data_IF_801628212706
#
_entry.id   IF_801628212706
#
_cell.length_a   1.000
_cell.length_b   1.000
_cell.length_c   1.000
_cell.angle_alpha   90.00
_cell.angle_beta   90.00
_cell.angle_gamma   90.00
#
_symmetry.space_group_name_H-M   'P 1'
#
loop_
_entity.id
_entity.type
_entity.pdbx_description
1 polymer ?
#
# COMPACT_ATOMS: atom_id res chain seq x y z
N UNK A 1 17.51 -22.39 -5.52
CA UNK A 1 17.50 -21.15 -4.61
C UNK A 1 19.06 -21.75 -3.87
N UNK A 2 19.90 -20.69 -3.38
CA UNK A 2 21.55 -21.43 -2.72
C UNK A 2 21.32 -20.96 -1.20
N UNK A 3 21.20 -22.17 -0.46
CA UNK A 3 20.94 -21.55 0.81
C UNK A 3 22.64 -21.66 1.12
N UNK A 4 22.81 -21.01 2.18
CA UNK A 4 24.57 -20.51 3.03
C UNK A 4 24.73 -21.55 3.56
N UNK A 5 26.01 -22.35 3.53
CA UNK A 5 25.70 -23.80 4.37
C UNK A 5 25.90 -23.25 5.51
N UNK A 6 25.73 -24.10 6.62
CA UNK A 6 25.72 -24.02 8.34
C UNK A 6 27.05 -24.59 8.02
N UNK A 7 27.54 -23.82 8.87
CA UNK A 7 28.89 -23.65 9.19
C UNK A 7 30.28 -24.79 8.73
N UNK A 8 29.74 -26.39 8.31
CA UNK A 8 30.58 -26.85 8.27
C UNK A 8 30.27 -27.80 7.43
N UNK A 9 28.85 -27.64 6.41
CA UNK A 9 27.81 -28.46 5.65
C UNK A 9 28.10 -28.08 4.00
N UNK A 10 28.18 -29.13 3.63
CA UNK A 10 27.40 -29.03 1.78
C UNK A 10 26.87 -28.09 1.79
N UNK A 11 26.69 -27.17 0.48
CA UNK A 11 25.60 -26.45 0.18
C UNK A 11 23.72 -27.25 -0.27
N UNK A 12 23.29 -26.91 0.33
CA UNK A 12 21.79 -27.52 0.03
C UNK A 12 20.98 -26.65 -1.18
N UNK A 13 20.94 -27.59 -1.83
CA UNK A 13 20.19 -26.91 -2.87
C UNK A 13 18.64 -27.50 -2.93
N UNK A 14 17.54 -26.68 -3.00
CA UNK A 14 16.33 -27.13 -3.46
C UNK A 14 15.25 -26.32 -4.44
N UNK A 15 14.91 -27.39 -5.14
CA UNK A 15 13.81 -26.79 -6.42
C UNK A 15 12.67 -26.06 -5.67
N UNK A 16 12.10 -25.09 -6.04
CA UNK A 16 11.10 -24.48 -5.92
C UNK A 16 9.75 -24.28 -7.23
N UNK A 17 9.04 -24.60 -7.31
CA UNK A 17 7.89 -25.04 -8.09
C UNK A 17 6.96 -23.36 -8.44
N UNK A 18 7.37 -21.87 -7.00
CA UNK A 18 6.69 -21.16 -6.67
C UNK A 18 7.05 -20.59 -5.76
N UNK A 19 7.23 -18.63 -5.90
CA UNK A 19 7.33 -18.22 -4.64
C UNK A 19 6.53 -17.68 -4.08
N UNK A 20 5.61 -17.76 -2.62
CA UNK A 20 4.37 -17.48 -2.27
C UNK A 20 5.18 -15.90 -1.96
N UNK A 21 5.18 -14.46 -1.94
CA UNK A 21 5.41 -13.52 -1.64
C UNK A 21 4.27 -13.06 -0.38
N UNK A 22 4.83 -12.68 0.94
CA UNK A 22 4.82 -12.10 2.19
C UNK A 22 4.86 -11.33 2.66
N UNK A 23 6.57 -10.69 2.28
CA UNK A 23 7.15 -9.53 2.93
C UNK A 23 6.94 -8.53 1.83
N UNK A 24 7.11 -7.31 3.26
CA UNK A 24 6.59 -5.94 2.74
C UNK A 24 7.95 -4.76 2.35
N UNK A 25 8.00 -4.17 2.01
CA UNK A 25 8.64 -2.92 1.99
C UNK A 25 9.23 -2.60 0.61
N UNK A 26 10.41 -1.57 0.70
CA UNK A 26 11.58 -1.62 -0.07
C UNK A 26 11.84 -2.67 -0.73
N UNK A 27 12.28 -2.54 -2.16
CA UNK A 27 12.08 -3.96 -2.43
C UNK A 27 12.08 -5.27 -2.21
N UNK A 28 10.53 -4.90 -1.86
CA UNK A 28 9.82 -6.18 -1.68
C UNK A 28 8.11 -6.09 -2.56
N UNK A 29 7.96 -4.66 -2.32
CA UNK A 29 6.64 -4.15 -2.80
C UNK A 29 6.65 -3.40 -4.29
N UNK A 30 7.78 -3.12 -4.19
CA UNK A 30 8.49 -1.92 -5.38
C UNK A 30 8.16 -2.66 -7.08
N UNK A 31 8.35 -3.96 -6.73
CA UNK A 31 8.95 -4.71 -8.08
C UNK A 31 10.44 -5.05 -8.06
N UNK A 32 10.99 -4.84 -7.37
CA UNK A 32 12.45 -5.22 -7.54
C UNK A 32 12.85 -7.13 -7.15
N UNK A 33 12.27 -7.18 -6.22
CA UNK A 33 12.06 -8.44 -6.32
C UNK A 33 11.41 -9.67 -6.86
N UNK A 34 10.32 -8.80 -7.66
CA UNK A 34 9.29 -9.27 -8.88
C UNK A 34 10.24 -9.60 -9.74
N UNK A 35 11.52 -8.79 -10.21
CA UNK A 35 11.50 -8.50 -11.32
C UNK A 35 13.23 -9.55 -11.17
N UNK A 36 13.70 -9.92 -10.03
CA UNK A 36 14.62 -10.54 -9.74
C UNK A 36 14.49 -12.09 -9.68
N UNK A 37 12.86 -12.54 -9.95
CA UNK A 37 12.46 -13.84 -9.48
C UNK A 37 11.78 -14.05 -10.68
N UNK A 38 11.71 -12.94 -11.71
CA UNK A 38 11.13 -13.08 -13.14
C UNK A 38 12.86 -13.17 -14.09
N UNK A 39 13.48 -12.34 -13.62
CA UNK A 39 14.66 -13.02 -14.76
C UNK A 39 15.25 -14.58 -14.33
N UNK A 40 15.49 -14.97 -13.25
CA UNK A 40 15.36 -16.26 -12.59
C UNK A 40 14.68 -17.73 -13.34
N UNK A 41 13.35 -17.20 -13.68
CA UNK A 41 12.36 -17.68 -14.17
C UNK A 41 11.32 -18.72 -13.39
N UNK A 42 11.54 -17.63 -12.10
CA UNK A 42 10.88 -18.47 -10.85
C UNK A 42 9.07 -17.96 -11.08
N UNK A 43 8.36 -18.41 -11.24
CA UNK A 43 6.80 -18.40 -10.66
C UNK A 43 6.39 -17.50 -9.71
N UNK A 44 5.70 -16.58 -9.25
CA UNK A 44 5.11 -15.66 -7.76
C UNK A 44 4.10 -15.50 -7.54
N UNK A 45 3.81 -15.61 -6.53
CA UNK A 45 2.26 -14.63 -6.14
C UNK A 45 2.47 -13.26 -6.37
N UNK A 46 1.29 -12.80 -6.84
CA UNK A 46 0.90 -11.03 -6.63
C UNK A 46 1.67 -10.37 -7.79
N UNK A 47 1.25 -9.41 -7.63
CA UNK A 47 1.69 -8.41 -8.82
C UNK A 47 2.86 -8.23 -9.79
N UNK A 48 2.71 -7.81 -11.20
CA UNK A 48 3.99 -8.19 -12.21
C UNK A 48 4.80 -6.47 -11.61
N UNK A 49 6.35 -6.94 -11.74
CA UNK A 49 6.86 -5.87 -11.78
C UNK A 49 6.44 -4.25 -12.07
N UNK A 50 5.69 -4.24 -12.95
CA UNK A 50 5.00 -3.10 -13.48
C UNK A 50 3.96 -2.75 -12.93
N UNK A 51 3.15 -3.40 -12.19
CA UNK A 51 2.02 -3.25 -11.55
C UNK A 51 2.57 -2.99 -10.20
N UNK A 52 3.97 -3.53 -9.07
CA UNK A 52 4.42 -3.44 -8.25
C UNK A 52 4.64 -2.46 -8.07
N UNK A 53 5.52 -1.57 -8.98
CA UNK A 53 6.45 0.06 -9.12
C UNK A 53 5.45 0.54 -9.16
N UNK A 54 3.99 0.80 -10.41
CA UNK A 54 3.25 1.53 -10.24
C UNK A 54 2.24 1.72 -8.91
N UNK A 55 1.84 0.46 -8.33
CA UNK A 55 1.23 0.69 -7.03
C UNK A 55 1.97 1.04 -5.90
N UNK A 56 3.28 1.35 -6.31
CA UNK A 56 4.53 1.73 -4.59
C UNK A 56 4.58 3.62 -4.80
N UNK A 57 4.49 3.82 -6.21
CA UNK A 57 4.47 4.87 -6.24
C UNK A 57 3.35 5.80 -6.56
N UNK A 58 2.76 6.56 -5.17
CA UNK A 58 1.31 7.21 -5.30
C UNK A 58 1.04 8.47 -6.45
N UNK A 59 1.92 9.10 -6.68
CA UNK A 59 1.91 9.94 -7.93
C UNK A 59 1.38 9.07 -9.27
N UNK A 60 2.17 8.14 -9.29
CA UNK A 60 2.38 7.75 -10.83
C UNK A 60 0.99 6.73 -10.75
N UNK A 61 0.89 6.11 -9.54
CA UNK A 61 -0.81 5.09 -9.40
C UNK A 61 -2.00 6.13 -9.54
N UNK A 62 -2.06 7.27 -8.99
CA UNK A 62 -2.82 8.32 -8.96
C UNK A 62 -3.15 8.73 -10.07
N UNK A 63 -2.24 8.63 -11.24
CA UNK A 63 -1.97 9.51 -12.83
C UNK A 63 -2.75 8.26 -13.54
N UNK A 64 -2.93 6.98 -12.96
CA UNK A 64 -3.25 5.60 -13.50
C UNK A 64 -4.29 5.68 -13.29
N UNK A 65 -5.07 5.83 -11.91
CA UNK A 65 -5.99 5.62 -11.65
C UNK A 65 -6.99 6.64 -12.66
N UNK A 66 -6.83 7.82 -12.50
CA UNK A 66 -7.80 9.05 -13.05
C UNK A 66 -7.40 9.11 -14.22
N UNK A 67 -6.76 8.50 -15.17
CA UNK A 67 -6.80 7.88 -16.59
C UNK A 67 -7.55 7.06 -17.12
N UNK A 68 -8.05 5.92 -15.64
CA UNK A 68 -9.27 4.86 -15.82
C UNK A 68 -10.45 5.23 -15.17
N UNK A 69 -10.68 6.93 -14.51
CA UNK A 69 -11.49 7.19 -14.72
C UNK A 69 -11.96 7.01 -13.20
N UNK A 70 -11.48 6.94 -12.35
CA UNK A 70 -11.90 6.89 -11.00
C UNK A 70 -11.09 7.63 -9.92
N UNK A 71 -12.25 8.18 -8.85
CA UNK A 71 -11.74 9.30 -8.28
C UNK A 71 -10.85 9.23 -7.46
N UNK A 72 -9.90 9.90 -7.58
CA UNK A 72 -8.09 10.48 -6.65
C UNK A 72 -8.78 11.66 -5.72
N UNK A 73 -8.28 12.20 -4.84
CA UNK A 73 -7.77 13.50 -4.42
C UNK A 73 -6.84 14.22 -5.40
N UNK A 74 -7.28 15.21 -5.51
CA UNK A 74 -6.47 16.09 -5.94
C UNK A 74 -5.02 16.36 -5.32
N UNK A 75 -4.28 15.90 -6.30
CA UNK A 75 -2.94 16.27 -5.22
C UNK A 75 -1.91 17.00 -6.24
N UNK A 76 -0.49 17.62 -5.64
CA UNK A 76 0.60 18.51 -6.35
C UNK A 76 1.69 17.34 -5.71
N UNK A 77 2.95 17.19 -6.51
CA UNK A 77 3.92 17.01 -6.61
C UNK A 77 4.97 17.85 -6.08
N UNK A 78 5.62 17.58 -5.00
CA UNK A 78 7.07 19.01 -4.71
C UNK A 78 8.14 18.29 -5.21
N UNK A 79 9.00 18.19 -5.66
CA UNK A 79 10.44 17.65 -6.20
C UNK A 79 11.73 18.35 -4.97
N UNK A 80 11.90 18.23 -4.23
CA UNK A 80 13.12 18.08 -3.21
C UNK A 80 14.15 19.27 -3.69
N UNK A 81 14.85 18.80 -4.92
CA UNK A 81 15.67 19.49 -5.36
C UNK A 81 14.94 20.63 -5.82
N UNK A 82 13.86 21.11 -6.28
CA UNK A 82 13.31 22.65 -6.64
C UNK A 82 12.63 23.15 -5.39
N UNK A 83 12.10 22.57 -4.18
CA UNK A 83 12.11 22.68 -2.49
C UNK A 83 13.14 23.57 -2.59
N UNK A 84 14.35 23.01 -2.35
CA UNK A 84 15.48 23.80 -1.99
C UNK A 84 16.17 24.96 -2.48
N UNK A 85 15.87 24.76 -3.91
CA UNK A 85 16.33 26.29 -4.12
C UNK A 85 15.35 27.44 -3.45
N UNK A 86 14.09 27.18 -3.65
CA UNK A 86 13.12 28.52 -3.57
C UNK A 86 12.13 27.81 -2.71
N UNK A 87 12.43 27.71 -1.32
CA UNK A 87 11.41 26.82 -0.07
C UNK A 87 9.98 27.77 -0.24
N UNK A 88 10.15 28.94 -0.34
CA UNK A 88 8.76 30.12 0.37
C UNK A 88 8.11 30.16 -1.64
N UNK A 89 9.17 29.99 -2.60
CA UNK A 89 7.81 29.91 -3.99
C UNK A 89 7.42 28.59 -4.24
N UNK A 90 8.20 27.65 -3.80
CA UNK A 90 7.13 26.24 -3.67
C UNK A 90 6.07 26.19 -3.00
N UNK A 91 6.18 26.68 -1.79
CA UNK A 91 4.61 26.30 -0.26
C UNK A 91 4.27 27.69 -1.10
N UNK A 92 4.25 28.64 -1.50
CA UNK A 92 3.48 29.70 -1.67
C UNK A 92 2.66 29.11 -2.83
N UNK A 93 3.52 28.75 -4.20
CA UNK A 93 2.47 28.07 -5.26
C UNK A 93 1.82 27.03 -5.07
N UNK A 94 2.04 25.78 -3.90
CA UNK A 94 0.97 25.10 -3.71
C UNK A 94 -0.03 25.58 -2.56
N UNK A 95 0.43 26.75 -1.74
CA UNK A 95 -1.43 27.37 -1.42
C UNK A 95 -2.09 27.84 -2.38
N UNK A 96 -1.60 28.67 -3.30
CA UNK A 96 -2.34 28.74 -4.65
C UNK A 96 -3.15 27.47 -4.84
N UNK A 97 -2.86 26.33 -5.08
CA UNK A 97 -3.04 25.28 -5.92
C UNK A 97 -4.44 24.45 -4.95
N UNK A 98 -3.93 24.40 -3.65
CA UNK A 98 -4.33 23.39 -2.95
C UNK A 98 -4.36 24.13 -1.07
N UNK A 99 -6.03 24.57 -0.48
CA UNK A 99 -6.19 24.69 0.56
C UNK A 99 -5.60 24.28 1.65
N UNK A 100 -5.36 24.35 2.48
CA UNK A 100 -4.99 23.86 3.87
C UNK A 100 -6.30 23.54 4.31
N UNK A 101 -6.56 22.75 5.59
CA UNK A 101 -4.89 21.26 5.85
C UNK A 101 -4.59 20.68 4.50
N UNK A 102 -4.03 20.19 4.59
CA UNK A 102 -3.39 19.24 3.68
C UNK A 102 -2.72 18.27 4.15
N UNK A 103 -2.52 17.03 3.37
CA UNK A 103 -1.96 15.81 3.87
C UNK A 103 -0.48 15.63 2.84
N UNK A 104 0.77 15.72 3.28
CA UNK A 104 1.90 15.30 2.97
C UNK A 104 2.52 14.13 2.78
N UNK A 105 2.74 13.85 2.01
CA UNK A 105 3.28 12.14 2.01
C UNK A 105 4.95 12.14 1.10
N UNK A 106 5.29 11.09 1.29
CA UNK A 106 6.56 10.69 0.69
C UNK A 106 6.05 9.80 -0.59
N UNK A 107 6.12 10.35 -1.44
CA UNK A 107 5.46 9.45 -3.42
C UNK A 107 5.62 8.02 -3.30
N UNK A 108 7.01 7.43 -2.64
CA UNK A 108 7.28 5.98 -3.13
C UNK A 108 7.68 5.12 -2.11
N UNK A 109 7.17 5.83 -0.21
CA UNK A 109 6.91 4.93 0.46
C UNK A 109 5.29 4.16 0.98
N UNK A 110 5.75 3.25 1.73
CA UNK A 110 4.36 2.09 1.96
C UNK A 110 4.44 2.51 3.64
N UNK A 111 3.36 1.92 4.55
CA UNK A 111 3.39 1.89 5.99
C UNK A 111 3.27 2.92 6.49
N UNK A 112 2.81 4.04 5.86
CA UNK A 112 2.33 5.50 6.49
C UNK A 112 3.64 6.45 7.04
N UNK A 113 4.92 5.96 6.66
CA UNK A 113 6.52 6.42 7.14
C UNK A 113 6.41 8.05 6.61
N UNK A 114 6.91 9.21 7.29
CA UNK A 114 6.84 9.86 6.55
C UNK A 114 5.27 10.69 6.61
N UNK A 115 4.12 10.30 6.57
CA UNK A 115 3.40 11.07 6.11
C UNK A 115 2.44 11.79 7.32
N UNK A 116 2.05 13.27 7.00
CA UNK A 116 1.98 14.75 8.09
C UNK A 116 1.10 15.68 7.47
N UNK A 117 0.32 15.68 8.17
CA UNK A 117 -1.22 16.69 8.46
C UNK A 117 -0.54 18.15 8.61
N UNK A 118 -0.73 19.24 7.48
CA UNK A 118 -0.63 19.97 7.45
C UNK A 118 -1.79 20.97 7.86
N UNK A 119 -1.80 22.29 8.93
CA UNK A 119 -2.73 22.71 9.41
C UNK A 119 -2.41 24.38 9.00
N UNK A 120 -1.58 24.81 9.17
CA UNK A 120 -1.15 25.89 8.87
C UNK A 120 0.45 25.82 7.79
N UNK A 121 0.94 26.82 7.22
CA UNK A 121 2.69 27.27 6.76
C UNK A 121 3.46 26.19 7.26
N UNK A 122 3.97 26.62 8.59
CA UNK A 122 4.86 26.22 9.42
C UNK A 122 4.54 24.67 9.80
N UNK A 123 3.28 24.05 10.15
CA UNK A 123 3.48 22.93 9.92
C UNK A 123 3.62 22.18 8.50
N UNK A 124 3.12 22.96 7.55
CA UNK A 124 3.18 22.51 5.79
C UNK A 124 5.19 22.44 5.75
N UNK A 125 5.63 23.37 6.19
CA UNK A 125 7.20 23.29 5.36
C UNK A 125 7.46 22.24 6.54
N UNK A 126 7.40 21.50 8.19
CA UNK A 126 8.04 20.28 8.72
C UNK A 126 7.75 19.44 7.96
N UNK A 127 5.85 19.35 7.87
CA UNK A 127 5.86 18.05 6.85
C UNK A 127 6.74 17.56 5.41
N UNK A 128 6.86 18.70 4.64
CA UNK A 128 7.81 18.65 3.54
C UNK A 128 9.53 18.26 3.99
N UNK A 129 9.51 19.22 4.68
CA UNK A 129 11.34 18.23 5.08
C UNK A 129 11.21 16.84 5.57
N UNK A 130 10.02 16.72 6.41
CA UNK A 130 9.94 15.31 7.20
C UNK A 130 10.14 14.06 5.72
N UNK A 131 8.90 14.59 4.47
CA UNK A 131 8.72 13.43 3.28
C UNK A 131 9.89 13.43 2.83
N UNK A 132 10.56 14.56 2.30
CA UNK A 132 11.71 14.38 1.75
C UNK A 132 13.20 14.27 2.46
N UNK A 133 12.76 13.66 4.07
CA UNK A 133 14.05 12.97 4.33
C UNK A 133 13.69 11.37 4.24
N UNK A 134 12.76 11.10 3.37
CA UNK A 134 12.42 9.82 2.83
C UNK A 134 12.55 9.51 1.53
N UNK A 135 12.12 10.81 0.88
CA UNK A 135 12.22 10.25 -0.57
C UNK A 135 12.44 12.09 -1.47
N UNK A 136 12.78 11.54 -2.42
CA UNK A 136 13.17 12.39 -3.34
C UNK A 136 11.40 13.48 -4.05
N UNK A 137 10.61 13.19 -4.23
CA UNK A 137 9.12 13.97 -4.08
C UNK A 137 8.25 13.52 -2.76
N UNK A 138 7.51 14.45 -2.79
CA UNK A 138 6.26 14.95 -1.68
C UNK A 138 5.22 15.12 -2.42
N UNK A 139 4.10 14.14 -2.41
CA UNK A 139 3.18 14.31 -2.59
C UNK A 139 2.22 15.09 -1.78
N UNK A 140 1.21 16.38 -2.16
CA UNK A 140 0.67 16.94 -1.09
C UNK A 140 -0.84 16.79 -1.63
N UNK A 141 -1.60 16.71 -0.58
CA UNK A 141 -3.13 16.63 -1.07
C UNK A 141 -3.63 17.20 0.24
N UNK A 142 -5.16 17.83 -0.43
CA UNK A 142 -5.86 18.16 0.72
C UNK A 142 -6.72 17.16 1.42
N UNK A 143 -6.50 17.60 2.54
CA UNK A 143 -7.29 16.70 3.61
C UNK A 143 -8.77 16.55 4.00
N UNK A 144 -8.85 15.43 3.83
CA UNK A 144 -10.66 15.00 3.89
C UNK A 144 -11.32 15.32 5.46
N UNK A 145 -11.96 15.90 5.09
CA UNK A 145 -12.76 16.45 6.60
C UNK A 145 -13.32 15.32 7.97
N UNK A 146 -14.18 14.83 7.18
CA UNK A 146 -15.35 13.39 7.96
C UNK A 146 -14.31 12.45 7.70
N UNK A 147 -13.33 12.19 7.51
CA UNK A 147 -12.50 10.55 7.04
C UNK A 147 -13.06 9.55 7.63
N UNK A 148 -13.25 8.89 6.62
CA UNK A 148 -13.61 6.73 6.84
C UNK A 148 -12.96 6.46 6.15
N UNK A 149 -11.97 5.73 6.58
CA UNK A 149 -11.00 4.87 5.61
C UNK A 149 -12.05 3.49 5.64
N UNK A 150 -12.29 3.14 4.24
CA UNK A 150 -12.87 1.73 3.80
C UNK A 150 -11.74 0.64 3.18
N UNK A 151 -11.46 -0.14 3.37
CA UNK A 151 -10.99 -0.86 2.48
C UNK A 151 -11.70 -2.32 1.76
N UNK A 152 -11.28 -2.39 0.69
CA UNK A 152 -11.57 -3.65 0.18
C UNK A 152 -10.51 -4.32 -1.16
N UNK A 153 -10.28 -5.98 -0.67
CA UNK A 153 -9.08 -7.02 -1.26
C UNK A 153 -10.11 -7.04 -2.60
N UNK A 154 -9.20 -6.98 -3.36
CA UNK A 154 -9.46 -7.69 -4.75
C UNK A 154 -8.11 -9.63 -5.32
N UNK A 155 -8.70 -10.27 -5.50
CA UNK A 155 -8.07 -11.27 -5.85
C UNK A 155 -8.55 -11.93 -7.19
N UNK A 156 -7.61 -12.11 -8.29
CA UNK A 156 -7.60 -12.35 -9.27
C UNK A 156 -6.59 -12.10 -10.66
N UNK A 157 -7.33 -12.03 -11.87
CA UNK A 157 -6.04 -11.44 -12.78
C UNK A 157 -6.57 -10.67 -13.55
N UNK A 158 -6.40 -10.08 -14.94
CA UNK A 158 -7.10 -9.77 -15.68
C UNK A 158 -7.84 -10.32 -16.48
N UNK A 159 -8.09 -11.74 -16.68
CA UNK A 159 -9.07 -12.49 -17.36
C UNK A 159 -10.53 -12.22 -16.15
N UNK A 160 -9.84 -12.70 -14.75
CA UNK A 160 -10.65 -12.76 -13.77
C UNK A 160 -10.30 -12.64 -12.35
N UNK A 161 -11.22 -11.17 -11.73
CA UNK A 161 -10.89 -10.64 -10.48
C UNK A 161 -12.33 -10.47 -9.75
N UNK A 162 -12.31 -10.89 -8.47
CA UNK A 162 -13.84 -10.96 -7.21
C UNK A 162 -12.65 -9.85 -6.59
N UNK A 163 -13.92 -9.28 -5.99
CA UNK A 163 -13.48 -7.90 -4.70
C UNK A 163 -14.51 -8.93 -3.29
N UNK A 164 -13.46 -8.68 -2.37
CA UNK A 164 -13.84 -9.11 -1.55
C UNK A 164 -15.20 -8.18 -0.30
N UNK A 165 -15.36 -8.66 0.75
CA UNK A 165 -16.30 -7.69 1.37
C UNK A 165 -15.22 -6.56 2.22
N UNK A 166 -16.05 -5.38 2.52
CA UNK A 166 -15.36 -4.02 2.77
C UNK A 166 -15.09 -4.03 4.47
N UNK A 167 -13.70 -3.49 4.69
CA UNK A 167 -13.12 -3.40 6.06
C UNK A 167 -13.54 -1.91 6.74
N UNK A 168 -13.81 -1.44 8.00
CA UNK A 168 -13.70 0.00 8.77
C UNK A 168 -12.40 -0.09 9.28
N UNK A 169 -11.13 0.21 9.41
CA UNK A 169 -10.32 0.32 10.50
C UNK A 169 -10.69 1.28 11.34
N UNK A 170 -11.01 1.05 12.96
CA UNK A 170 -11.87 2.27 13.74
C UNK A 170 -10.48 3.20 14.00
N UNK A 171 -9.13 2.76 14.01
CA UNK A 171 -8.17 3.57 14.68
C UNK A 171 -7.49 4.74 13.94
N UNK A 172 -7.67 4.88 12.99
CA UNK A 172 -7.93 6.10 11.65
C UNK A 172 -8.06 7.30 12.55
N UNK A 173 -8.16 7.44 13.49
CA UNK A 173 -8.38 8.73 13.81
C UNK A 173 -6.93 9.78 14.05
N UNK A 174 -7.03 10.72 12.96
CA UNK A 174 -5.98 11.70 12.95
C UNK A 174 -4.67 10.88 12.40
N UNK A 175 -4.27 11.43 11.40
CA UNK A 175 -2.87 11.51 11.08
C UNK A 175 -2.14 12.24 11.66
N UNK A 176 -1.29 12.00 12.96
CA UNK A 176 -0.82 12.38 14.01
C UNK A 176 0.59 13.38 13.48
N UNK A 177 0.85 14.63 13.44
CA UNK A 177 2.03 15.24 13.28
C UNK A 177 3.13 14.84 13.87
N UNK A 178 3.96 14.78 13.01
CA UNK A 178 5.47 14.57 13.53
C UNK A 178 5.72 14.44 14.90
N UNK A 179 5.47 16.04 15.28
CA UNK A 179 5.40 16.23 17.01
C UNK A 179 4.60 15.91 17.81
N UNK A 180 3.53 15.31 17.55
CA UNK A 180 2.86 14.54 18.11
C UNK A 180 3.17 13.09 18.65
N UNK A 181 3.92 12.57 17.84
CA UNK A 181 4.41 11.47 17.60
C UNK A 181 5.48 11.54 18.70
N UNK A 182 6.53 12.24 18.14
CA UNK A 182 7.57 12.45 19.31
C UNK A 182 7.29 13.23 20.51
N UNK A 183 6.81 14.00 20.73
CA UNK A 183 6.68 14.70 21.96
C UNK A 183 5.74 13.55 23.02
N UNK A 184 5.54 12.99 22.79
CA UNK A 184 4.44 11.85 23.71
C UNK A 184 6.09 10.43 23.84
N UNK A 185 6.79 10.35 23.11
CA UNK A 185 7.83 9.61 23.10
C UNK A 185 9.05 10.23 24.29
N UNK A 186 9.40 11.29 24.73
CA UNK A 186 10.65 11.69 25.48
C UNK A 186 9.85 12.27 26.88
N UNK A 187 9.69 10.89 27.51
CA UNK A 187 9.08 10.90 28.70
C UNK A 187 9.85 9.39 29.66
N UNK A 188 10.83 9.84 30.25
CA UNK A 188 11.28 8.74 30.89
C UNK A 188 12.17 7.36 30.38
N UNK A 189 13.81 7.68 30.13
CA UNK A 189 14.79 6.30 30.48
C UNK A 189 14.84 6.52 32.06
N UNK A 190 14.49 5.45 32.62
CA UNK A 190 14.27 4.54 33.63
C UNK A 190 14.51 3.22 33.97
N UNK A 191 15.73 2.62 34.09
CA UNK A 191 16.31 1.25 34.02
C UNK A 191 15.52 -0.20 34.89
N UNK A 192 15.34 -0.88 34.68
CA UNK A 192 15.66 -2.13 35.48
C UNK A 192 14.76 -4.05 35.15
N UNK A 193 15.33 -4.19 34.41
CA UNK A 193 15.40 -6.05 34.56
C UNK A 193 14.58 -6.72 34.45
N UNK A 194 14.29 -7.59 33.52
CA UNK A 194 13.20 -8.47 33.31
C UNK A 194 12.45 -9.27 32.33
N UNK A 195 13.61 -10.34 31.88
CA UNK A 195 13.19 -10.97 30.72
C UNK A 195 12.17 -11.61 31.67
N UNK A 196 11.13 -11.82 30.24
CA UNK A 196 9.89 -12.65 29.84
C UNK A 196 9.65 -13.02 28.43
N UNK A 197 9.62 -14.18 27.94
CA UNK A 197 9.68 -14.78 26.90
C UNK A 197 7.85 -14.37 26.36
N UNK A 198 7.95 -13.80 24.75
CA UNK A 198 6.41 -14.38 24.53
C UNK A 198 6.11 -12.87 23.80
N UNK A 199 6.50 -12.36 22.71
CA UNK A 199 5.66 -11.59 21.82
C UNK A 199 5.35 -12.18 20.68
N UNK A 200 3.65 -12.04 21.02
CA UNK A 200 2.89 -11.88 20.18
C UNK A 200 3.27 -10.98 18.85
N UNK A 201 3.27 -11.66 17.69
CA UNK A 201 3.79 -10.36 16.96
C UNK A 201 2.11 -10.10 16.95
N UNK A 202 2.40 -8.33 16.84
CA UNK A 202 1.21 -7.58 16.34
C UNK A 202 1.37 -7.32 15.13
N UNK A 203 0.91 -7.88 14.21
CA UNK A 203 0.52 -8.04 12.76
C UNK A 203 -0.96 -7.07 12.84
N UNK A 204 -1.00 -6.86 11.28
CA UNK A 204 -2.18 -6.28 11.39
C UNK A 204 -3.84 -6.69 11.53
N UNK A 205 -3.67 -8.26 12.07
CA UNK A 205 -4.63 -8.91 12.57
C UNK A 205 -5.14 -8.16 14.22
N UNK A 206 -4.18 -7.57 14.61
CA UNK A 206 -4.52 -6.62 16.07
C UNK A 206 -5.05 -5.69 15.84
N UNK A 207 -4.96 -4.97 14.88
CA UNK A 207 -5.53 -3.33 14.52
C UNK A 207 -7.26 -3.60 14.94
N UNK A 208 -7.61 -2.81 16.00
CA UNK A 208 -9.73 -2.87 16.04
C UNK A 208 -10.13 -2.37 14.50
N UNK A 209 -11.07 -3.21 14.11
CA UNK A 209 -11.76 -2.93 12.77
C UNK A 209 -13.47 -3.63 12.65
N UNK A 210 -13.89 -3.07 11.96
CA UNK A 210 -15.52 -3.96 11.55
C UNK A 210 -15.03 -4.51 10.44
N UNK A 211 -15.72 -5.67 9.99
CA UNK A 211 -15.46 -6.91 8.90
C UNK A 211 -16.37 -7.35 9.14
N UNK A 212 -17.62 -7.65 8.24
CA UNK A 212 -17.67 -6.25 7.15
C UNK A 212 -18.10 -5.04 7.73
N UNK A 213 -17.67 -3.95 6.73
CA UNK A 213 -17.83 -2.32 7.46
C UNK A 213 -19.29 -2.63 7.33
N UNK A 214 -19.75 -1.72 8.24
CA UNK A 214 -21.18 -1.55 8.61
C UNK A 214 -21.79 0.06 7.21
N UNK A 215 -21.44 -0.28 6.12
CA UNK A 215 -22.13 0.36 4.89
C UNK A 215 -23.53 0.19 3.97
N UNK A 216 -24.12 1.12 3.76
CA UNK A 216 -25.46 0.69 2.90
C UNK A 216 -24.64 -0.12 1.70
N UNK A 217 -25.78 -0.75 0.97
CA UNK A 217 -25.17 -1.86 0.33
C UNK A 217 -24.37 -1.45 -0.95
N UNK A 218 -25.16 -0.33 -1.24
CA UNK A 218 -25.34 0.32 -2.68
C UNK A 218 -23.54 0.88 -2.71
N UNK A 219 -23.35 1.40 -1.36
CA UNK A 219 -21.51 2.15 -1.07
C UNK A 219 -20.93 0.91 -1.31
N UNK A 220 -21.10 -0.44 -0.48
CA UNK A 220 -20.57 -1.25 -0.21
C UNK A 220 -19.95 -1.69 -1.71
N UNK A 221 -20.86 -2.01 -2.83
CA UNK A 221 -20.98 -2.57 -4.64
C UNK A 221 -20.26 -1.46 -5.02
N UNK A 222 -20.45 -0.22 -4.66
CA UNK A 222 -19.75 0.68 -4.98
C UNK A 222 -18.13 1.10 -5.35
N UNK A 223 -18.01 0.87 -3.73
CA UNK A 223 -16.68 0.74 -3.46
C UNK A 223 -15.99 -1.06 -3.99
N UNK A 224 -16.75 -2.01 -4.06
CA UNK A 224 -16.07 -3.21 -4.43
C UNK A 224 -16.14 -2.74 -6.04
N UNK A 225 -16.47 -2.58 -6.45
CA UNK A 225 -16.71 -1.84 -8.33
C UNK A 225 -15.66 -0.63 -8.43
N UNK A 226 -15.24 -0.08 -7.61
CA UNK A 226 -14.00 0.71 -7.80
C UNK A 226 -12.45 -0.12 -7.50
N UNK A 227 -12.90 -0.93 -6.43
CA UNK A 227 -11.55 -2.19 -6.22
C UNK A 227 -11.58 -2.74 -7.51
N UNK A 228 -12.09 -3.19 -8.09
CA UNK A 228 -11.91 -4.24 -8.96
C UNK A 228 -11.45 -3.08 -10.33
N UNK A 229 -11.98 -2.38 -10.37
CA UNK A 229 -11.16 -1.14 -11.60
C UNK A 229 -10.14 -0.78 -11.08
N UNK A 230 -9.38 -0.25 -10.48
CA UNK A 230 -8.16 0.15 -9.70
C UNK A 230 -7.66 -1.22 -9.70
N UNK A 231 -7.85 -2.12 -9.47
CA UNK A 231 -6.73 -3.90 -9.66
C UNK A 231 -6.95 -3.97 -11.02
N UNK A 232 -7.86 -3.41 -11.67
CA UNK A 232 -7.23 -3.72 -13.17
C UNK A 232 -6.63 -3.02 -14.19
N UNK A 233 -6.29 -1.32 -13.88
CA UNK A 233 -6.06 -0.05 -14.31
C UNK A 233 -4.59 -0.28 -14.19
N UNK A 234 -3.85 -0.92 -13.16
CA UNK A 234 -2.44 -1.43 -13.03
C UNK A 234 -2.15 -2.65 -13.40
N UNK A 235 -3.07 -3.23 -13.85
CA UNK A 235 -2.89 -4.83 -14.38
C UNK A 235 -2.25 -5.93 -13.35
N UNK A 236 -2.73 -5.61 -12.07
CA UNK A 236 -2.60 -6.31 -10.89
C UNK A 236 -3.11 -8.03 -10.73
N UNK A 237 -2.20 -8.51 -10.16
CA UNK A 237 -2.72 -10.18 -10.25
C UNK A 237 -2.32 -10.24 -8.48
N UNK A 238 -3.14 -11.57 -8.32
CA UNK A 238 -3.06 -12.23 -7.40
C UNK A 238 -4.01 -11.44 -6.06
N UNK A 239 -3.02 -10.96 -5.08
CA UNK A 239 -4.09 -10.05 -4.28
C UNK A 239 -3.67 -9.08 -3.59
N UNK A 240 -4.46 -7.92 -3.79
CA UNK A 240 -4.26 -6.90 -4.02
C UNK A 240 -5.31 -5.74 -2.83
N UNK A 241 -4.77 -4.88 -1.76
CA UNK A 241 -5.70 -4.10 -1.25
C UNK A 241 -5.42 -3.05 -1.53
N UNK A 242 -7.23 -2.40 -1.59
CA UNK A 242 -7.43 -0.97 -2.27
C UNK A 242 -7.84 -0.24 -1.00
N UNK A 243 -7.23 0.64 -0.47
CA UNK A 243 -7.77 1.57 0.02
C UNK A 243 -8.47 3.03 -0.23
N UNK A 244 -9.77 2.88 0.36
CA UNK A 244 -10.46 4.41 0.27
C UNK A 244 -10.46 5.80 1.38
N UNK A 245 -10.89 6.47 0.70
CA UNK A 245 -11.24 7.68 1.64
C UNK A 245 -12.42 8.27 1.53
N UNK A 246 -13.31 8.24 2.45
CA UNK A 246 -15.07 8.38 2.28
C UNK A 246 -15.09 9.66 3.34
N UNK A 247 -15.45 10.54 2.44
CA UNK A 247 -16.10 11.84 3.37
C UNK A 247 -17.49 11.64 4.12
N UNK A 248 -17.75 11.49 5.34
CA UNK A 248 -18.72 10.79 5.94
C UNK A 248 -20.12 11.71 5.70
N UNK A 249 -19.64 12.69 5.45
CA UNK A 249 -20.73 13.87 5.34
C UNK A 249 -21.62 14.46 4.04
N UNK A 250 -20.43 13.88 2.93
CA UNK A 250 -20.69 14.51 1.72
C UNK A 250 -21.22 12.86 0.68
N UNK A 251 -20.62 12.16 1.74
CA UNK A 251 -20.09 10.28 1.07
C UNK A 251 -19.51 10.49 -0.38
N UNK A 252 -18.34 11.28 -0.34
CA UNK A 252 -17.60 11.03 -1.54
C UNK A 252 -17.01 10.13 -1.66
N UNK A 253 -16.15 9.32 -2.00
CA UNK A 253 -15.23 8.22 -2.04
C UNK A 253 -14.21 8.56 -3.13
N UNK A 254 -12.98 8.16 -2.94
CA UNK A 254 -11.52 8.50 -3.57
C UNK A 254 -11.07 7.18 -3.29
N UNK A 255 -10.28 6.80 -4.37
CA UNK A 255 -9.05 5.99 -4.11
C UNK A 255 -7.84 6.66 -3.71
N UNK A 256 -7.46 6.10 -2.42
CA UNK A 256 -6.21 6.25 -2.03
C UNK A 256 -5.02 5.65 -2.51
N UNK A 257 -5.03 4.34 -2.26
CA UNK A 257 -3.71 3.83 -2.55
C UNK A 257 -3.96 2.28 -2.82
N UNK A 258 -2.93 1.37 -3.55
CA UNK A 258 -3.58 -0.22 -3.83
C UNK A 258 -1.80 -0.50 -2.80
N UNK A 259 -2.33 -1.37 -2.14
CA UNK A 259 -1.30 -1.98 -1.72
C UNK A 259 -1.14 -3.65 -2.21
N UNK A 260 0.18 -4.14 -3.18
CA UNK A 260 0.08 -4.97 -4.07
C UNK A 260 0.47 -6.35 -3.44
N UNK A 261 1.37 -6.34 -1.67
CA UNK A 261 1.07 -7.66 -0.74
C UNK A 261 0.40 -7.02 0.19
N UNK A 262 -0.75 -7.32 0.32
CA UNK A 262 -1.37 -6.44 1.63
C UNK A 262 -0.92 -7.27 2.53
N UNK A 263 -0.88 -6.29 3.82
CA UNK A 263 -0.72 -7.34 5.55
C UNK A 263 -1.38 -8.44 5.34
N UNK A 264 -0.91 -9.86 5.37
CA UNK A 264 -1.13 -11.14 5.90
C UNK A 264 -2.12 -11.58 4.74
N UNK A 265 -2.02 -10.98 3.50
CA UNK A 265 -2.57 -11.28 2.54
C UNK A 265 -3.96 -10.84 2.15
N UNK A 266 -4.55 -9.84 3.45
CA UNK A 266 -5.88 -9.28 4.10
C UNK A 266 -6.76 -10.86 3.94
N UNK A 267 -6.05 -11.90 4.28
CA UNK A 267 -7.01 -12.89 4.31
C UNK A 267 -8.25 -13.06 5.47
N UNK A 268 -8.22 -12.04 6.47
CA UNK A 268 -9.79 -12.11 7.12
C UNK A 268 -10.81 -11.71 6.55
N UNK A 269 -10.12 -10.68 5.12
CA UNK A 269 -11.64 -10.23 4.52
C UNK A 269 -12.04 -11.38 3.69
N UNK A 270 -10.94 -12.53 3.07
CA UNK A 270 -11.66 -13.38 2.36
C UNK A 270 -12.29 -14.57 3.21
N UNK A 271 -11.84 -14.68 4.99
CA UNK A 271 -12.56 -15.34 5.54
C UNK A 271 -13.91 -15.09 6.01
N UNK A 272 -14.51 -13.73 6.09
CA UNK A 272 -15.31 -13.28 6.31
C UNK A 272 -16.54 -13.31 5.02
N UNK A 273 -15.80 -13.55 4.14
CA UNK A 273 -16.26 -13.85 2.68
C UNK A 273 -16.58 -14.96 2.86
N UNK A 274 -16.29 -16.15 3.12
CA UNK A 274 -16.45 -17.72 3.50
C UNK A 274 -15.19 -18.12 2.17
N UNK A 275 -14.12 -17.69 1.93
CA UNK A 275 -12.80 -18.16 1.34
C UNK A 275 -11.90 -18.01 2.56
N UNK A 276 -11.71 -19.30 2.87
CA UNK A 276 -10.37 -19.99 3.49
C UNK A 276 -9.01 -19.62 3.33
N UNK A 277 -8.04 -19.54 4.59
CA UNK A 277 -6.86 -19.30 4.13
C UNK A 277 -5.93 -20.11 3.09
N UNK A 278 -6.32 -21.58 3.36
CA UNK A 278 -6.01 -22.41 2.47
C UNK A 278 -6.03 -21.98 0.82
N UNK A 279 -7.32 -22.05 0.81
CA UNK A 279 -8.27 -21.67 -0.89
C UNK A 279 -7.63 -20.31 -1.10
N UNK A 280 -7.43 -19.44 -0.44
CA UNK A 280 -6.89 -18.25 -1.06
C UNK A 280 -5.06 -18.93 -1.06
N UNK A 281 -4.94 -19.18 -1.03
CA UNK A 281 -3.20 -19.60 -0.69
C UNK A 281 -2.96 -20.67 -1.89
N UNK A 282 -4.19 -21.54 -2.34
CA UNK A 282 -4.20 -22.59 -3.29
C UNK A 282 -4.33 -21.76 -4.80
N UNK A 283 -5.05 -20.44 -4.93
CA UNK A 283 -6.10 -19.73 -5.79
C UNK A 283 -4.66 -18.72 -6.25
N UNK A 284 -3.90 -18.15 -5.26
CA UNK A 284 -2.85 -17.28 -5.24
C UNK A 284 -1.20 -18.18 -6.23
N UNK A 285 -1.32 -19.55 -5.60
CA UNK A 285 -0.34 -20.16 -6.23
C UNK A 285 -1.01 -20.64 -7.91
N UNK A 286 -2.14 -21.00 -7.80
CA UNK A 286 -2.96 -21.40 -9.24
C UNK A 286 -2.47 -20.19 -10.27
N UNK A 287 -2.71 -19.22 -10.07
CA UNK A 287 -2.33 -17.92 -10.54
C UNK A 287 -1.24 -17.65 -11.30
N UNK A 288 -0.17 -17.69 -10.05
CA UNK A 288 1.47 -17.70 -9.93
C UNK A 288 1.64 -18.56 -11.72
N UNK A 289 1.43 -19.58 -11.33
CA UNK A 289 1.36 -20.46 -12.18
C UNK A 289 0.69 -20.56 -13.36
N UNK A 290 -0.17 -20.37 -13.67
CA UNK A 290 -1.04 -19.52 -15.15
C UNK A 290 -0.55 -18.42 -15.59
N UNK A 291 0.12 -17.69 -14.98
CA UNK A 291 0.99 -16.40 -15.46
C UNK A 291 2.16 -16.46 -16.22
N UNK A 292 3.28 -17.78 -15.21
CA UNK A 292 4.52 -18.47 -15.84
C UNK A 292 3.91 -18.98 -17.60
N UNK A 293 3.10 -20.13 -17.34
CA UNK A 293 2.62 -20.67 -18.38
C UNK A 293 2.31 -19.60 -19.54
N UNK A 294 1.73 -18.67 -19.37
CA UNK A 294 0.90 -17.54 -19.98
C UNK A 294 1.93 -17.31 -20.93
N UNK A 295 3.12 -16.12 -20.00
CA UNK A 295 4.37 -15.73 -20.39
C UNK A 295 5.34 -16.70 -21.50
N UNK A 296 5.50 -17.99 -20.70
CA UNK A 296 6.00 -18.90 -21.21
C UNK A 296 5.86 -19.63 -22.97
N UNK A 297 4.70 -18.99 -23.12
CA UNK A 297 4.18 -19.73 -24.57
C UNK A 297 4.00 -18.28 -25.44
N UNK A 298 4.90 -17.48 -24.96
CA UNK A 298 5.59 -16.08 -26.18
C UNK A 298 6.84 -16.31 -26.92
N UNK A 299 6.97 -15.63 -27.69
CA UNK A 299 7.59 -15.80 -28.42
C UNK A 299 8.95 -14.49 -27.90
N UNK A 300 9.98 -14.82 -27.84
CA UNK A 300 10.72 -14.27 -27.24
C UNK A 300 12.19 -13.68 -28.12
N UNK A 301 12.29 -14.32 -29.40
CA UNK A 301 13.11 -14.80 -30.23
C UNK A 301 12.85 -14.37 -31.52
N UNK A 302 13.43 -13.32 -32.73
CA UNK A 302 12.94 -13.41 -33.88
C UNK A 302 14.04 -13.92 -34.81
#
# INVERSE_FOLDING_TARGET
>A
MDFPPKALGRPHYEEIDAALLGAHGTNVEDGALQGLLEYWGVPYTGCSVCASAVGMDKWVMKQVFKSAGLPCLSGVLISKSDYLKDPEGEIKGLLEKIALPMVVKPSNLGSSVGISKARDEEQLKEALDLAFSFAPFALCERAVRNLREINCAVLGDRDGAVASVCEEPLNATDILTYADKYKSGGGKSGSKGGAKSGGQGSGMASLTRKVPAELPQEVSEKIQNMALAAFKAIDASGVARIDFMMDSETGEIFVNEINTIPGSLSYYLWEAGGVSFPQLVDRLISLALKKKRDKDSLTFSF
#
